data_IF_353373715345
#
_entry.id   IF_353373715345
#
_cell.length_a   1.000
_cell.length_b   1.000
_cell.length_c   1.000
_cell.angle_alpha   90.00
_cell.angle_beta   90.00
_cell.angle_gamma   90.00
#
_symmetry.space_group_name_H-M   'P 1'
#
loop_
_entity.id
_entity.type
_entity.pdbx_description
1 polymer ?
#
# COMPACT_ATOMS: atom_id res chain seq x y z
N UNK A 1 -10.59 -26.81 4.83
CA UNK A 1 -9.34 -25.48 5.46
C UNK A 1 -10.70 -24.25 4.93
N UNK A 2 -10.75 -23.40 5.26
CA UNK A 2 -11.33 -22.31 5.03
C UNK A 2 -10.59 -21.15 4.45
N UNK A 3 -11.31 -20.96 3.19
CA UNK A 3 -10.82 -19.98 2.40
C UNK A 3 -10.88 -18.50 2.97
N UNK A 4 -9.99 -17.91 3.84
CA UNK A 4 -9.76 -16.77 4.67
C UNK A 4 -10.04 -15.75 2.95
N UNK A 5 -9.67 -15.86 1.62
CA UNK A 5 -9.65 -14.90 0.45
C UNK A 5 -11.16 -14.85 0.02
N UNK A 6 -12.10 -16.04 0.34
CA UNK A 6 -13.64 -16.08 0.26
C UNK A 6 -14.29 -15.69 1.06
N UNK A 7 -13.88 -15.50 2.68
CA UNK A 7 -14.65 -14.91 3.78
C UNK A 7 -14.23 -13.37 3.49
N UNK A 8 -13.22 -12.96 3.45
CA UNK A 8 -12.86 -11.38 3.47
C UNK A 8 -13.79 -10.94 1.53
N UNK A 9 -13.50 -11.59 0.95
CA UNK A 9 -14.99 -11.42 -0.09
C UNK A 9 -16.21 -11.06 -0.12
N UNK A 10 -16.82 -11.90 1.15
CA UNK A 10 -17.75 -11.60 1.24
C UNK A 10 -18.67 -11.27 2.33
N UNK A 11 -17.88 -10.54 3.24
CA UNK A 11 -18.07 -9.70 4.32
C UNK A 11 -18.08 -8.24 4.49
N UNK A 12 -19.36 -7.80 4.55
CA UNK A 12 -19.30 -6.33 4.88
C UNK A 12 -18.81 -5.96 5.68
N UNK A 13 -17.83 -5.35 5.62
CA UNK A 13 -16.27 -5.47 6.48
C UNK A 13 -14.70 -5.97 6.24
N UNK A 14 -14.68 -6.09 4.70
CA UNK A 14 -13.52 -6.46 4.38
C UNK A 14 -11.99 -5.56 4.92
N UNK A 15 -12.81 -4.19 4.80
CA UNK A 15 -11.49 -3.34 5.65
C UNK A 15 -11.11 -4.15 6.89
N UNK A 16 -12.25 -3.85 8.32
CA UNK A 16 -11.88 -4.15 9.18
C UNK A 16 -11.37 -5.70 9.43
N UNK A 17 -11.31 -6.43 8.53
CA UNK A 17 -11.13 -7.86 8.86
C UNK A 17 -10.01 -8.17 8.11
N UNK A 18 -9.34 -6.91 7.13
CA UNK A 18 -8.14 -6.90 6.66
C UNK A 18 -7.68 -5.55 7.31
N UNK A 19 -7.60 -4.85 8.77
CA UNK A 19 -6.94 -4.59 9.65
C UNK A 19 -6.81 -5.31 10.44
N UNK A 20 -7.66 -6.44 11.42
CA UNK A 20 -7.51 -7.24 12.11
C UNK A 20 -6.72 -8.31 11.86
N UNK A 21 -6.26 -8.72 10.70
CA UNK A 21 -5.05 -9.81 10.50
C UNK A 21 -4.02 -9.13 9.93
N UNK A 22 -3.97 -7.78 9.51
CA UNK A 22 -2.57 -7.35 8.84
C UNK A 22 -2.15 -5.54 9.80
N UNK A 23 -1.85 -5.73 11.22
CA UNK A 23 -1.51 -4.26 11.57
C UNK A 23 -0.72 -3.27 10.86
N UNK A 24 -0.07 -4.01 9.82
CA UNK A 24 0.91 -2.83 9.09
C UNK A 24 -0.32 -1.78 8.35
N UNK A 25 -1.34 -2.21 7.35
CA UNK A 25 -1.92 -1.67 6.98
C UNK A 25 -2.85 -0.70 7.86
N UNK A 26 -3.00 -1.03 8.93
CA UNK A 26 -3.44 0.44 9.64
C UNK A 26 -2.31 1.14 10.14
N UNK A 27 -1.26 0.76 10.23
CA UNK A 27 0.19 1.75 10.43
C UNK A 27 0.40 2.64 9.37
N UNK A 28 0.05 1.85 7.71
CA UNK A 28 0.01 2.60 6.82
C UNK A 28 -1.16 3.77 6.32
N UNK A 29 -2.39 3.50 6.84
CA UNK A 29 -3.42 4.20 6.68
C UNK A 29 -3.07 5.28 7.75
N UNK A 30 -2.92 5.41 9.16
CA UNK A 30 -2.38 6.37 9.72
C UNK A 30 -1.07 7.10 9.78
N UNK A 31 -0.08 6.52 8.44
CA UNK A 31 0.65 7.38 8.40
C UNK A 31 1.45 8.54 7.66
N UNK A 32 1.74 9.53 8.63
CA UNK A 32 2.00 10.78 8.42
C UNK A 32 3.16 11.44 7.52
N UNK A 33 2.45 11.19 6.74
CA UNK A 33 3.41 11.85 5.26
C UNK A 33 2.82 10.86 3.54
N UNK A 34 1.71 10.20 4.27
CA UNK A 34 0.28 9.66 2.81
C UNK A 34 -0.77 10.04 3.18
N UNK A 35 -1.68 10.84 2.30
CA UNK A 35 -2.57 11.21 2.10
C UNK A 35 -3.36 10.46 1.22
N UNK A 36 -4.90 10.37 1.30
CA UNK A 36 -5.97 10.12 0.34
C UNK A 36 -5.70 8.48 -0.15
N UNK A 37 -5.35 8.07 0.93
CA UNK A 37 -4.78 6.00 0.75
C UNK A 37 -6.08 5.48 0.09
N UNK A 38 -6.30 5.02 -0.93
CA UNK A 38 -7.83 4.47 -1.11
C UNK A 38 -7.06 2.85 -1.73
N UNK A 39 -7.81 1.78 -1.62
CA UNK A 39 -7.72 0.75 -2.36
C UNK A 39 -8.62 0.68 -3.64
N UNK A 40 -7.52 0.37 -4.80
CA UNK A 40 -7.95 0.26 -5.93
C UNK A 40 -7.98 -1.05 -6.60
N UNK A 41 -7.17 -2.08 -6.13
CA UNK A 41 -8.09 -3.08 -6.27
C UNK A 41 -7.44 -4.92 -4.94
N UNK A 42 -8.35 -5.50 -5.15
CA UNK A 42 -7.67 -6.38 -4.27
C UNK A 42 -7.66 -7.75 -5.48
N UNK A 43 -6.12 -8.83 -5.12
CA UNK A 43 -6.14 -10.06 -6.20
C UNK A 43 -6.09 -11.38 -4.83
N UNK A 44 -6.47 -12.47 -4.85
CA UNK A 44 -6.95 -13.63 -4.37
C UNK A 44 -6.68 -14.31 -5.13
N UNK A 45 -5.04 -14.63 -5.03
CA UNK A 45 -4.47 -16.59 -5.59
C UNK A 45 -4.85 -17.63 -4.58
N UNK A 46 -5.67 -18.59 -5.26
CA UNK A 46 -6.45 -19.70 -4.66
C UNK A 46 -6.13 -20.50 -3.64
N UNK A 47 -4.72 -20.55 -2.93
CA UNK A 47 -4.58 -20.88 -1.87
C UNK A 47 -3.43 -20.56 -1.02
N UNK A 48 -2.75 -18.99 -0.82
CA UNK A 48 -1.81 -18.66 -0.54
C UNK A 48 -0.87 -17.01 0.10
N UNK A 49 -1.96 -16.49 -1.02
CA UNK A 49 -1.82 -15.12 -0.88
C UNK A 49 -2.90 -13.99 -1.28
N UNK A 50 -2.99 -12.48 -0.69
CA UNK A 50 -3.77 -11.45 -0.78
C UNK A 50 -3.03 -10.28 -1.38
N UNK A 51 -3.28 -10.11 -2.59
CA UNK A 51 -2.93 -8.69 -2.90
C UNK A 51 -3.71 -7.82 -3.12
N UNK A 52 -2.87 -6.69 -2.75
CA UNK A 52 -3.85 -5.47 -2.16
C UNK A 52 -3.20 -4.74 -3.05
N UNK A 53 -3.80 -3.28 -3.86
CA UNK A 53 -3.64 -2.51 -4.81
C UNK A 53 -3.98 -0.95 -4.42
N UNK A 54 -3.32 0.07 -3.53
CA UNK A 54 -3.36 1.09 -3.04
C UNK A 54 -2.63 2.29 -3.95
N UNK A 55 -3.54 3.48 -3.95
CA UNK A 55 -3.28 4.79 -4.41
C UNK A 55 -2.89 5.66 -2.71
N UNK A 56 -2.72 6.29 -3.03
CA UNK A 56 -1.77 7.73 -2.65
C UNK A 56 -1.44 9.20 -2.71
N UNK A 57 -1.03 9.98 -2.46
CA UNK A 57 -0.10 11.12 -2.51
C UNK A 57 0.26 11.32 -1.68
N UNK A 58 1.59 11.78 -1.75
CA UNK A 58 2.77 11.71 -0.36
C UNK A 58 2.88 13.66 0.02
N UNK A 59 3.16 13.82 1.23
CA UNK A 59 3.58 15.38 1.33
C UNK A 59 5.24 15.03 0.93
N UNK A 60 5.49 16.41 0.91
CA UNK A 60 6.84 17.04 -0.06
C UNK A 60 7.98 16.11 1.11
N UNK A 61 7.57 16.17 2.36
CA UNK A 61 8.96 15.61 3.19
C UNK A 61 9.05 14.17 2.65
N UNK A 62 7.83 12.93 2.15
CA UNK A 62 7.63 11.88 1.96
C UNK A 62 8.31 11.24 0.34
N UNK A 63 7.64 12.27 -0.70
CA UNK A 63 8.30 12.19 -1.94
C UNK A 63 9.80 12.98 -2.16
N UNK A 64 10.78 12.77 -2.67
CA UNK A 64 10.47 11.10 -3.57
C UNK A 64 11.32 10.18 -2.86
N UNK A 65 11.34 9.82 -1.43
CA UNK A 65 11.80 8.40 -0.52
C UNK A 65 11.15 7.50 -0.32
N UNK A 66 9.72 7.67 -0.91
CA UNK A 66 8.62 6.84 -0.30
C UNK A 66 9.12 5.48 0.15
N UNK A 67 9.99 4.51 -0.45
CA UNK A 67 10.63 3.25 0.23
C UNK A 67 11.34 3.57 1.14
N UNK A 68 12.23 4.29 1.52
CA UNK A 68 13.17 4.86 2.40
C UNK A 68 12.21 5.46 3.94
N UNK A 69 11.12 6.51 3.80
CA UNK A 69 10.25 6.33 5.15
C UNK A 69 9.33 5.56 5.30
N UNK A 70 9.14 4.84 4.56
CA UNK A 70 8.30 3.76 4.74
C UNK A 70 9.21 2.78 5.65
N UNK A 71 10.40 2.50 5.77
CA UNK A 71 11.03 1.72 6.59
C UNK A 71 12.02 2.30 7.40
N UNK A 72 12.08 3.69 7.39
CA UNK A 72 12.27 4.49 8.55
C UNK A 72 11.04 4.37 9.55
N UNK A 73 9.81 4.67 9.20
CA UNK A 73 8.70 4.81 9.74
C UNK A 73 7.56 3.53 10.16
N UNK A 74 8.82 2.56 10.65
CA UNK A 74 8.51 0.36 10.53
C UNK A 74 7.43 -0.20 10.06
N UNK A 75 6.95 0.55 8.42
CA UNK A 75 5.91 0.30 8.04
C UNK A 75 6.65 -1.64 7.56
N UNK A 76 7.60 -1.92 7.40
CA UNK A 76 8.66 -3.07 6.75
C UNK A 76 9.82 -2.57 7.12
N UNK A 77 10.80 -3.15 6.65
CA UNK A 77 12.24 -3.51 6.59
C UNK A 77 12.56 -3.80 5.18
N UNK A 78 14.19 -3.63 4.90
CA UNK A 78 14.54 -3.27 3.70
C UNK A 78 14.85 -5.08 2.91
N UNK A 79 14.19 -5.70 3.40
CA UNK A 79 13.79 -6.90 2.68
C UNK A 79 12.21 -7.35 2.61
N UNK A 80 11.34 -6.39 2.58
CA UNK A 80 9.93 -6.27 2.86
C UNK A 80 9.95 -5.57 1.79
N UNK A 81 10.28 -4.24 1.82
CA UNK A 81 9.71 -3.17 1.14
C UNK A 81 10.87 -2.93 -0.37
N UNK A 82 9.78 -2.88 -1.31
CA UNK A 82 11.06 -2.48 -2.81
C UNK A 82 10.39 -1.51 -3.44
N UNK A 83 11.39 -0.68 -4.33
CA UNK A 83 10.94 -0.04 -5.31
C UNK A 83 10.62 -0.88 -6.48
N UNK A 84 9.24 -0.86 -6.76
CA UNK A 84 9.08 -1.65 -8.01
C UNK A 84 9.12 -0.25 -9.43
N UNK A 85 8.47 0.55 -9.56
CA UNK A 85 8.63 1.21 -10.67
C UNK A 85 8.52 2.70 -10.41
N UNK A 86 9.22 4.02 -10.69
CA UNK A 86 9.06 5.14 -10.69
C UNK A 86 7.99 5.72 -12.41
N UNK A 87 6.98 6.11 -12.22
CA UNK A 87 6.05 6.66 -13.38
C UNK A 87 5.83 7.36 -13.77
N UNK A 88 5.55 8.18 -14.81
CA UNK A 88 5.32 9.77 -14.79
C UNK A 88 6.31 10.68 -14.78
N UNK A 89 7.71 10.08 -14.71
CA UNK A 89 8.43 10.98 -14.14
C UNK A 89 8.63 12.74 -14.88
N UNK A 90 8.77 13.76 -14.17
CA UNK A 90 8.75 14.92 -14.57
C UNK A 90 7.64 15.54 -14.49
N UNK A 91 5.95 14.95 -14.37
CA UNK A 91 4.56 15.16 -14.76
C UNK A 91 3.93 15.68 -13.30
N UNK A 92 2.55 16.47 -13.19
CA UNK A 92 2.07 16.23 -11.33
C UNK A 92 1.73 14.85 -11.77
N UNK A 93 1.54 14.10 -12.31
CA UNK A 93 1.11 12.54 -12.01
C UNK A 93 2.26 11.41 -11.87
N UNK A 94 3.17 11.96 -11.91
CA UNK A 94 4.62 11.29 -11.18
C UNK A 94 4.08 10.85 -9.94
N UNK A 95 4.91 9.53 -9.85
CA UNK A 95 4.70 8.54 -8.28
C UNK A 95 5.64 7.56 -8.35
N UNK A 96 6.04 7.11 -7.33
CA UNK A 96 6.33 5.70 -7.07
C UNK A 96 5.60 4.93 -6.01
N UNK A 97 6.11 3.60 -6.90
CA UNK A 97 5.32 2.53 -6.88
C UNK A 97 6.51 1.32 -6.63
N UNK A 98 5.98 0.90 -4.69
CA UNK A 98 6.59 -0.04 -3.62
C UNK A 98 5.30 -0.69 -3.30
N UNK A 99 6.68 -1.95 -3.43
CA UNK A 99 6.09 -3.30 -3.01
C UNK A 99 6.24 -3.68 -1.87
N UNK A 100 5.40 -4.08 -0.64
CA UNK A 100 5.25 -3.98 0.45
C UNK A 100 5.11 -5.95 0.83
N UNK A 101 5.44 -6.65 1.38
CA UNK A 101 5.44 -8.69 1.33
C UNK A 101 5.40 -8.68 3.12
N UNK A 102 4.27 -8.71 3.36
CA UNK A 102 4.27 -9.00 4.96
C UNK A 102 3.51 -10.71 4.68
N UNK A 103 4.23 -11.13 5.10
CA UNK A 103 3.52 -13.24 5.42
C UNK A 103 2.08 -13.31 5.12
N UNK A 104 2.38 -13.80 3.51
CA UNK A 104 0.99 -14.03 3.09
C UNK A 104 0.17 -12.96 2.43
N UNK A 105 1.11 -11.75 2.38
CA UNK A 105 0.15 -10.24 1.68
C UNK A 105 1.09 -9.79 0.81
N UNK A 106 1.04 -9.33 0.05
CA UNK A 106 1.42 -8.62 -1.21
C UNK A 106 0.39 -6.73 -1.33
N UNK A 107 1.46 -6.03 -0.69
CA UNK A 107 0.56 -4.98 -1.22
C UNK A 107 1.63 -4.08 -2.25
N UNK A 108 0.62 -3.50 -3.00
CA UNK A 108 1.10 -2.46 -4.19
C UNK A 108 0.70 -1.09 -3.68
N UNK A 109 1.70 -0.20 -3.90
CA UNK A 109 1.19 0.82 -3.15
C UNK A 109 1.92 2.15 -3.60
N UNK A 110 0.99 2.51 -5.00
CA UNK A 110 1.72 3.47 -5.62
C UNK A 110 1.21 4.98 -4.76
N UNK A 111 1.96 5.81 -5.00
CA UNK A 111 2.61 6.87 -4.46
C UNK A 111 2.59 8.23 -5.21
N UNK A 112 1.73 8.58 -5.21
CA UNK A 112 1.90 10.18 -6.14
C UNK A 112 2.60 11.20 -5.65
N UNK A 113 3.19 12.06 -5.98
CA UNK A 113 3.71 13.31 -5.96
C UNK A 113 2.80 13.98 -5.11
N UNK A 114 3.45 15.16 -4.40
CA UNK A 114 2.50 16.48 -3.61
C UNK A 114 1.31 16.87 -4.70
N UNK A 115 1.81 17.08 -5.48
CA UNK A 115 1.11 18.23 -6.93
C UNK A 115 -0.02 17.22 -7.74
N UNK A 116 0.06 16.07 -7.28
CA UNK A 116 -0.74 15.26 -8.06
C UNK A 116 -2.32 15.69 -8.21
N UNK A 117 -3.16 15.80 -6.97
CA UNK A 117 -4.06 16.44 -6.26
C UNK A 117 -4.32 18.27 -6.28
N UNK A 118 -3.64 19.15 -6.37
CA UNK A 118 -3.07 20.51 -6.16
C UNK A 118 -4.08 21.19 -7.29
N UNK A 119 -5.23 20.37 -8.00
CA UNK A 119 -6.09 20.79 -9.20
C UNK A 119 -7.51 21.72 -8.88
#
# INVERSE_FOLDING_TARGET
>A
MTNIAQILLNESGIREALREQFPHLDQLESLDGIQDLRLTGMKTRAQSFIGLDYEATATEDFYPHVRSKLIEKGIGSKNSVFVDTIGCKGTTNEYEKVLLSFSGIHTSLKVYNPEYNKK
#
